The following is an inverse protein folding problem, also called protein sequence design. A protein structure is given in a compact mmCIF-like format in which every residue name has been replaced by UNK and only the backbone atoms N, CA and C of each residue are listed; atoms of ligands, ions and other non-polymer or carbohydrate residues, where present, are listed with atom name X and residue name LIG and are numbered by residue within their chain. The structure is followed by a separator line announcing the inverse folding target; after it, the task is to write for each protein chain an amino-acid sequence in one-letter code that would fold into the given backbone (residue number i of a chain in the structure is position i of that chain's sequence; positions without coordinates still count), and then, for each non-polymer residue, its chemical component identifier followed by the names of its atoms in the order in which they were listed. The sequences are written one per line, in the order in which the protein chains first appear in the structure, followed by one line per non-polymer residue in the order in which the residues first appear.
data_IF_169375753893
#
_entry.id   IF_169375753893
#
_cell.length_a   1.000
_cell.length_b   1.000
_cell.length_c   1.000
_cell.angle_alpha   90.00
_cell.angle_beta   90.00
_cell.angle_gamma   90.00
#
_symmetry.space_group_name_H-M   'P 1'
#
loop_
_entity.id
_entity.type
_entity.pdbx_description
1 polymer ?
#
# COMPACT_ATOMS: atom_id res chain seq x y z
N UNK A 1 10.53 3.53 -11.57
CA UNK A 1 9.00 3.73 -10.82
C UNK A 1 9.48 5.19 -9.58
N UNK A 2 8.42 5.77 -9.78
CA UNK A 2 8.77 7.26 -8.87
C UNK A 2 9.14 6.45 -7.02
N UNK A 3 10.19 6.32 -6.47
CA UNK A 3 10.21 6.31 -5.18
C UNK A 3 9.24 7.04 -3.95
N UNK A 4 9.50 6.54 -2.58
CA UNK A 4 8.55 7.25 -1.87
C UNK A 4 9.40 8.62 -1.30
N UNK A 5 10.61 8.56 -1.14
CA UNK A 5 11.57 9.61 -1.29
C UNK A 5 10.92 10.83 -2.25
N UNK A 6 10.91 10.55 -3.22
CA UNK A 6 10.26 11.60 -4.52
C UNK A 6 9.43 12.36 -4.33
N UNK A 7 8.08 11.49 -3.27
CA UNK A 7 6.52 11.95 -3.46
C UNK A 7 6.51 13.46 -2.52
N UNK A 8 5.80 14.23 -3.02
CA UNK A 8 5.45 15.71 -2.25
C UNK A 8 3.94 15.82 -1.77
N UNK A 9 3.49 14.76 -2.34
CA UNK A 9 1.82 14.90 -1.71
C UNK A 9 1.42 14.53 -0.42
N UNK A 10 1.63 14.87 0.46
CA UNK A 10 0.28 13.71 1.71
C UNK A 10 -1.02 13.58 1.83
N UNK A 11 -1.47 12.88 2.32
CA UNK A 11 -2.64 12.26 1.99
C UNK A 11 -3.19 11.50 3.32
N UNK A 12 -4.35 12.06 3.88
CA UNK A 12 -4.73 11.70 4.85
C UNK A 12 -6.51 10.37 4.36
N UNK A 13 -6.26 9.82 5.11
CA UNK A 13 -7.93 8.80 5.25
C UNK A 13 -8.70 10.17 5.71
N UNK A 14 -9.85 10.18 5.54
CA UNK A 14 -10.84 11.24 5.31
C UNK A 14 -11.83 10.85 7.22
N UNK A 15 -11.30 9.68 7.48
CA UNK A 15 -11.46 9.08 8.81
C UNK A 15 -10.56 9.65 9.86
N UNK A 16 -9.19 9.96 9.60
CA UNK A 16 -8.44 10.13 10.73
C UNK A 16 -8.85 11.15 11.61
N UNK A 17 -9.59 12.53 11.09
CA UNK A 17 -9.61 13.13 11.86
C UNK A 17 -11.19 13.52 12.70
N UNK A 18 -11.90 11.73 12.28
CA UNK A 18 -13.02 11.70 13.36
C UNK A 18 -12.48 10.59 14.42
N UNK A 19 -11.81 10.01 14.00
CA UNK A 19 -11.17 8.64 14.49
C UNK A 19 -10.15 9.38 15.80
N UNK A 20 -9.29 10.19 15.39
CA UNK A 20 -8.26 10.71 16.05
C UNK A 20 -8.49 12.57 16.38
N UNK A 21 -8.90 13.18 16.51
CA UNK A 21 -8.81 14.96 16.32
C UNK A 21 -7.34 15.28 16.78
N UNK A 22 -7.08 14.93 17.66
CA UNK A 22 -6.06 15.58 18.52
C UNK A 22 -4.63 14.65 17.50
N UNK A 23 -4.29 13.61 16.92
CA UNK A 23 -3.32 13.39 16.50
C UNK A 23 -3.21 13.75 15.04
N UNK A 24 -4.71 13.84 14.25
CA UNK A 24 -4.69 14.57 13.48
C UNK A 24 -4.39 16.18 13.65
N UNK A 25 -4.62 17.01 14.60
CA UNK A 25 -4.30 18.22 14.41
C UNK A 25 -2.84 18.46 14.44
N UNK A 26 -2.44 17.76 15.70
CA UNK A 26 -0.69 17.74 15.64
C UNK A 26 -0.11 17.44 14.40
N UNK A 27 -0.13 16.26 13.69
CA UNK A 27 0.74 15.59 12.24
C UNK A 27 0.12 17.11 11.79
N UNK A 28 -1.19 17.72 11.04
CA UNK A 28 -1.51 18.68 10.59
C UNK A 28 -0.22 19.82 10.92
N UNK A 29 -0.58 20.25 11.74
CA UNK A 29 0.22 21.65 12.30
C UNK A 29 1.59 21.66 12.03
N UNK A 30 2.10 20.35 12.22
CA UNK A 30 3.47 19.85 11.82
C UNK A 30 3.70 19.99 10.66
N UNK A 31 3.45 19.34 9.41
CA UNK A 31 2.95 19.41 8.27
C UNK A 31 3.25 20.46 7.45
N UNK A 32 2.09 21.62 7.73
CA UNK A 32 2.02 22.63 7.61
C UNK A 32 3.25 23.67 8.47
N UNK A 33 4.15 23.20 9.36
CA UNK A 33 5.02 24.03 9.27
C UNK A 33 6.15 24.31 9.19
N UNK A 34 5.98 22.72 8.28
CA UNK A 34 6.89 22.53 6.59
C UNK A 34 6.37 23.14 5.57
N UNK A 35 5.07 23.93 5.37
CA UNK A 35 4.80 24.10 4.06
C UNK A 35 3.87 22.56 3.23
N UNK A 36 4.11 21.53 3.65
CA UNK A 36 3.09 20.71 3.49
C UNK A 36 1.81 20.92 3.81
N UNK A 37 0.57 21.07 2.81
CA UNK A 37 -0.79 21.05 3.46
C UNK A 37 -1.14 19.57 3.03
N UNK A 38 -1.64 18.31 4.31
CA UNK A 38 -2.41 17.16 3.46
C UNK A 38 -3.85 17.50 2.96
N UNK A 39 -4.30 16.50 2.07
CA UNK A 39 -5.49 16.46 1.66
C UNK A 39 -6.10 15.06 2.16
N UNK A 40 -7.51 15.43 1.93
CA UNK A 40 -8.13 13.64 3.18
C UNK A 40 -8.62 13.58 1.64
N UNK A 41 -8.38 11.73 2.00
CA UNK A 41 -8.86 10.91 0.79
C UNK A 41 -10.43 10.81 1.50
N UNK A 42 -11.46 10.84 0.27
CA UNK A 42 -12.53 10.74 0.64
C UNK A 42 -13.08 8.95 0.76
N UNK A 43 -14.78 9.09 1.08
CA UNK A 43 -14.92 7.21 1.28
C UNK A 43 -14.29 6.43 1.95
N UNK A 44 -13.00 6.54 2.81
CA UNK A 44 -12.49 5.57 3.86
C UNK A 44 -13.45 4.96 4.81
N UNK A 45 -12.80 3.71 4.70
CA UNK A 45 -13.13 2.71 6.17
C UNK A 45 -12.64 2.44 7.10
N UNK A 46 -10.75 2.68 6.84
CA UNK A 46 -9.93 2.83 7.46
C UNK A 46 -8.60 3.80 7.42
N UNK A 47 -7.85 3.65 8.25
CA UNK A 47 -7.20 4.97 8.67
C UNK A 47 -5.87 4.78 8.24
N UNK A 48 -5.70 3.62 7.03
CA UNK A 48 -4.33 2.92 7.12
C UNK A 48 -3.92 3.29 5.38
N UNK A 49 -4.53 4.41 5.11
CA UNK A 49 -3.95 5.00 3.50
C UNK A 49 -2.98 3.96 2.55
N UNK A 50 -2.04 3.80 3.22
CA UNK A 50 -0.52 3.32 2.69
C UNK A 50 -1.17 2.19 2.04
N UNK A 51 -2.43 0.96 2.87
CA UNK A 51 -2.81 0.04 2.53
C UNK A 51 -3.63 -0.29 1.18
N UNK A 52 -4.65 0.59 0.83
CA UNK A 52 -5.90 0.75 0.21
C UNK A 52 -5.42 1.85 -1.19
N UNK A 53 -4.34 2.42 -0.76
CA UNK A 53 -4.31 3.16 -2.05
C UNK A 53 -3.86 3.38 -3.15
N UNK A 54 -3.56 3.68 -4.59
CA UNK A 54 -2.69 3.29 -5.70
C UNK A 54 -1.58 3.50 -5.32
N UNK A 55 -0.31 2.11 -5.98
CA UNK A 55 1.13 2.78 -6.48
C UNK A 55 1.42 3.36 -7.26
N UNK A 56 1.87 5.14 -7.29
CA UNK A 56 2.19 5.58 -8.38
C UNK A 56 3.72 5.10 -9.06
N UNK A 57 3.74 4.35 -10.23
CA UNK A 57 4.86 4.27 -11.13
C UNK A 57 5.52 5.35 -11.20
N UNK A 58 4.49 6.51 -12.28
CA UNK A 58 5.14 7.21 -12.58
C UNK A 58 4.57 8.79 -12.78
N UNK A 59 4.53 9.63 -13.35
CA UNK A 59 4.09 11.19 -12.89
C UNK A 59 2.76 11.06 -13.03
N UNK A 60 1.94 10.06 -14.16
CA UNK A 60 0.63 10.21 -14.38
C UNK A 60 0.33 8.98 -14.17
N UNK A 61 0.89 7.92 -14.03
CA UNK A 61 0.69 6.22 -13.89
C UNK A 61 0.32 5.34 -12.70
N UNK A 62 -0.25 5.42 -12.20
CA UNK A 62 -1.08 4.55 -10.89
C UNK A 62 -1.67 3.54 -10.83
N UNK A 63 -1.05 2.30 -9.99
CA UNK A 63 -1.69 1.02 -10.07
C UNK A 63 -2.55 0.55 -9.21
N UNK A 64 -3.93 0.68 -9.42
CA UNK A 64 -4.66 0.29 -8.49
C UNK A 64 -4.98 -1.15 -8.35
N UNK A 65 -4.57 -1.91 -7.71
CA UNK A 65 -4.58 -3.29 -7.38
C UNK A 65 -5.83 -3.75 -6.11
N UNK A 66 -6.05 -4.25 -6.36
CA UNK A 66 -7.51 -5.41 -5.56
C UNK A 66 -6.88 -5.35 -4.16
N UNK A 67 -7.33 -4.57 -3.17
CA UNK A 67 -6.88 -4.47 -1.87
C UNK A 67 -7.99 -5.40 -1.02
N UNK A 68 -7.80 -6.91 -0.72
CA UNK A 68 -8.61 -7.80 -0.76
C UNK A 68 -7.90 -8.52 0.65
N UNK A 69 -6.98 -8.67 1.40
CA UNK A 69 -6.12 -9.39 2.00
C UNK A 69 -7.00 -10.50 2.90
N UNK A 70 -6.37 -11.32 3.52
CA UNK A 70 -7.10 -12.43 3.62
C UNK A 70 -7.68 -12.12 5.40
N UNK A 71 -7.17 -11.00 5.95
CA UNK A 71 -6.95 -11.11 7.68
C UNK A 71 -8.67 -10.13 7.44
N UNK A 72 -8.40 -9.40 6.28
CA UNK A 72 -9.38 -8.89 5.92
C UNK A 72 -11.15 -9.31 6.12
N UNK A 73 -10.93 -10.70 5.43
CA UNK A 73 -11.92 -11.54 5.40
C UNK A 73 -12.54 -11.69 6.12
N UNK A 74 -12.28 -12.26 7.68
CA UNK A 74 -12.66 -12.88 8.72
C UNK A 74 -12.99 -14.08 8.69
N UNK A 75 -12.06 -14.73 9.42
CA UNK A 75 -12.67 -16.00 10.42
C UNK A 75 -13.92 -16.33 11.11
N UNK A 76 -13.95 -17.55 11.26
CA UNK A 76 -14.93 -17.98 11.80
C UNK A 76 -15.06 -18.18 13.64
N UNK A 77 -13.94 -17.54 13.88
CA UNK A 77 -13.56 -17.08 15.01
C UNK A 77 -13.10 -15.79 15.26
N UNK A 78 -12.60 -15.06 14.42
CA UNK A 78 -12.55 -13.93 14.54
C UNK A 78 -13.67 -12.54 14.03
N UNK A 79 -12.64 -11.53 14.56
CA UNK A 79 -13.77 -10.02 14.35
C UNK A 79 -14.29 -9.96 13.27
N UNK A 80 -15.52 -10.27 12.46
CA UNK A 80 -15.49 -9.36 10.88
C UNK A 80 -14.49 -8.35 10.98
N UNK A 81 -13.83 -7.95 10.20
CA UNK A 81 -12.82 -6.74 10.12
C UNK A 81 -13.60 -6.13 8.77
N UNK A 82 -14.16 -7.18 7.65
CA UNK A 82 -14.77 -6.59 6.26
C UNK A 82 -15.13 -5.05 6.34
N UNK A 83 -15.55 -4.49 7.68
CA UNK A 83 -16.41 -3.58 7.57
C UNK A 83 -15.33 -2.08 7.38
N UNK A 84 -13.75 -2.82 7.70
CA UNK A 84 -12.96 -1.78 7.88
C UNK A 84 -12.56 -1.72 6.19
N UNK A 85 -12.68 -2.65 5.79
CA UNK A 85 -11.82 -2.54 4.05
C UNK A 85 -12.50 -1.26 3.36
N UNK A 86 -11.35 -0.46 3.27
CA UNK A 86 -11.71 0.72 2.09
C UNK A 86 -11.60 -0.04 0.37
N UNK A 87 -12.71 0.48 -0.40
CA UNK A 87 -12.75 -0.12 -1.82
C UNK A 87 -11.56 1.28 -2.60
N UNK A 88 -10.76 0.68 -3.19
CA UNK A 88 -9.52 1.87 -4.23
C UNK A 88 -10.44 2.33 -4.90
N UNK A 89 -11.55 1.48 -5.90
CA UNK A 89 -12.30 1.84 -6.96
C UNK A 89 -13.32 2.98 -6.73
N UNK A 90 -13.65 3.23 -5.64
CA UNK A 90 -14.76 3.96 -5.01
C UNK A 90 -13.96 5.59 -4.57
N UNK A 91 -12.50 4.80 -4.22
CA UNK A 91 -12.16 6.28 -3.99
C UNK A 91 -11.20 6.95 -4.94
N UNK A 92 -10.93 6.09 -5.60
CA UNK A 92 -10.41 7.02 -6.95
C UNK A 92 -10.90 7.42 -7.91
N UNK A 93 -12.40 6.98 -8.04
CA UNK A 93 -13.39 7.60 -9.05
C UNK A 93 -13.84 8.79 -8.38
N UNK A 94 -14.57 8.89 -7.21
CA UNK A 94 -14.41 10.31 -6.56
C UNK A 94 -13.38 11.40 -6.24
N UNK A 95 -12.32 10.48 -6.58
CA UNK A 95 -11.25 11.87 -6.68
C UNK A 95 -10.78 12.55 -7.75
N UNK A 96 -11.58 11.58 -8.96
CA UNK A 96 -10.90 11.56 -10.39
C UNK A 96 -9.86 11.02 -10.73
N UNK A 97 -9.47 10.37 -9.68
CA UNK A 97 -7.81 9.95 -10.13
C UNK A 97 -7.82 8.57 -10.87
N UNK A 98 -6.81 8.77 -12.15
CA UNK A 98 -7.02 8.02 -13.25
C UNK A 98 -5.82 7.08 -12.76
N UNK A 99 -6.38 5.66 -12.65
CA UNK A 99 -5.55 4.39 -12.42
C UNK A 99 -5.77 2.95 -13.33
N UNK A 100 -4.48 2.51 -13.31
CA UNK A 100 -4.74 1.09 -14.00
C UNK A 100 -4.75 0.17 -13.19
N UNK A 101 -5.99 -0.79 -13.35
CA UNK A 101 -6.67 -1.79 -12.68
C UNK A 101 -5.84 -3.07 -12.92
N UNK A 102 -5.45 -3.66 -11.58
CA UNK A 102 -5.32 -5.34 -11.98
C UNK A 102 -6.36 -5.97 -11.24
N UNK A 103 -6.37 -6.66 -10.96
CA UNK A 103 -6.99 -7.95 -10.24
C UNK A 103 -5.90 -9.07 -9.10
N UNK A 104 -4.74 -8.52 -9.12
CA UNK A 104 -3.28 -8.77 -8.15
C UNK A 104 -3.98 -8.90 -6.60
N UNK A 105 -4.31 -9.27 -5.64
CA UNK A 105 -4.22 -9.23 -4.40
C UNK A 105 -2.88 -8.63 -3.89
N UNK A 106 -3.40 -7.46 -3.50
CA UNK A 106 -2.21 -6.62 -2.70
C UNK A 106 -2.13 -6.00 -1.81
N UNK A 107 -1.43 -5.07 -0.60
CA UNK A 107 -1.28 -4.55 -0.04
C UNK A 107 -0.37 -3.73 -0.05
N UNK A 108 -0.22 -2.07 0.03
CA UNK A 108 0.57 -1.19 -0.37
C UNK A 108 1.86 -1.16 1.03
N UNK A 109 1.21 -1.69 1.86
CA UNK A 109 2.35 -2.29 3.13
C UNK A 109 3.35 -2.96 3.14
N UNK A 110 2.69 -3.89 2.33
CA UNK A 110 3.58 -5.19 1.22
C UNK A 110 4.20 -4.38 0.17
N UNK A 111 4.31 -3.37 -0.41
CA UNK A 111 5.47 -3.02 -1.21
C UNK A 111 5.91 -1.91 -1.00
N UNK A 112 6.97 -2.50 -0.64
CA UNK A 112 8.63 -1.51 -0.47
C UNK A 112 8.80 -1.46 -1.72
N UNK A 113 9.30 0.22 -2.09
CA UNK A 113 10.13 0.25 -3.31
C UNK A 113 10.80 1.41 -3.52
N UNK A 114 11.71 1.42 -4.80
CA UNK A 114 12.42 2.35 -5.00
C UNK A 114 12.35 2.89 -6.57
N UNK A 115 13.24 2.88 -7.13
CA UNK A 115 13.71 3.44 -8.62
C UNK A 115 13.29 2.38 -9.68
N UNK A 116 13.78 1.54 -9.57
CA UNK A 116 13.74 -0.01 -10.68
C UNK A 116 13.94 -1.12 -9.27
N UNK A 117 13.09 -1.27 -8.22
CA UNK A 117 12.84 -2.49 -7.55
C UNK A 117 11.61 -2.33 -6.56
N UNK A 118 11.45 -3.59 -6.66
CA UNK A 118 10.12 -3.65 -5.60
C UNK A 118 10.61 -4.66 -4.47
N UNK A 119 9.95 -4.44 -3.27
CA UNK A 119 10.55 -5.93 -2.06
C UNK A 119 8.91 -6.31 -1.52
N UNK A 120 8.83 -7.47 -1.55
CA UNK A 120 7.37 -7.87 -0.82
C UNK A 120 7.65 -8.79 -0.07
N UNK A 121 6.40 -9.37 1.05
CA UNK A 121 6.87 -10.70 1.50
C UNK A 121 6.42 -11.72 0.75
N UNK A 122 6.55 -13.04 0.54
CA UNK A 122 6.07 -13.70 -0.05
C UNK A 122 4.53 -14.35 0.40
N UNK A 123 3.95 -13.61 1.33
CA UNK A 123 2.55 -13.79 1.53
C UNK A 123 1.61 -13.09 0.13
N UNK A 124 2.34 -12.30 -0.40
CA UNK A 124 1.54 -12.37 -1.96
C UNK A 124 1.32 -13.34 -2.47
N UNK A 125 2.10 -14.21 -2.46
CA UNK A 125 2.45 -15.94 -3.40
C UNK A 125 1.00 -16.07 -2.87
N UNK A 126 0.65 -16.17 -1.32
CA UNK A 126 0.13 -17.14 -0.94
C UNK A 126 -1.61 -16.34 -1.16
N UNK A 127 -1.71 -15.31 -1.41
CA UNK A 127 -3.18 -14.56 -1.53
C UNK A 127 -3.65 -14.52 -2.83
N UNK A 128 -2.82 -14.77 -3.36
CA UNK A 128 -2.97 -14.63 -5.55
C UNK A 128 -2.68 -16.25 -5.73
N UNK A 129 -2.89 -17.31 -4.62
CA UNK A 129 -2.31 -18.90 -5.04
C UNK A 129 -3.50 -19.18 -5.94
N UNK A 130 -5.09 -18.99 -5.65
CA UNK A 130 -6.42 -19.14 -6.61
C UNK A 130 -6.00 -18.96 -8.12
N UNK A 131 -5.72 -17.46 -8.40
CA UNK A 131 -5.80 -16.86 -9.48
C UNK A 131 -4.13 -17.24 -10.66
N UNK A 132 -3.30 -17.27 -9.88
CA UNK A 132 -1.68 -17.37 -10.22
C UNK A 132 -0.91 -18.46 -9.66
N UNK A 133 -0.21 -18.97 -10.57
CA UNK A 133 1.35 -19.55 -10.15
C UNK A 133 2.36 -18.62 -9.99
N UNK A 134 3.11 -18.98 -9.14
CA UNK A 134 3.97 -18.28 -8.64
C UNK A 134 4.98 -17.30 -10.00
N UNK A 135 5.59 -18.12 -10.97
CA UNK A 135 6.02 -17.11 -11.70
C UNK A 135 5.52 -16.91 -12.87
N UNK A 136 3.53 -16.73 -13.10
CA UNK A 136 2.67 -15.85 -13.59
C UNK A 136 2.38 -14.89 -13.02
N UNK A 137 2.52 -14.73 -11.48
CA UNK A 137 2.47 -13.65 -10.38
C UNK A 137 3.45 -12.85 -10.84
N UNK A 138 4.88 -13.48 -10.32
CA UNK A 138 5.96 -12.96 -10.61
C UNK A 138 6.33 -11.81 -11.70
N UNK A 139 5.98 -12.43 -12.83
CA UNK A 139 6.19 -12.08 -14.03
C UNK A 139 5.07 -10.71 -14.54
N UNK A 140 3.88 -10.78 -13.84
CA UNK A 140 2.90 -9.36 -14.16
C UNK A 140 2.98 -8.64 -12.96
N UNK A 141 3.60 -8.32 -11.73
CA UNK A 141 4.36 -7.87 -10.73
C UNK A 141 5.44 -7.42 -11.59
N UNK A 142 6.52 -7.52 -12.14
CA UNK A 142 7.70 -6.74 -12.96
C UNK A 142 6.96 -6.05 -14.40
N UNK A 143 5.77 -6.52 -14.75
CA UNK A 143 5.08 -5.42 -16.33
C UNK A 143 4.16 -4.77 -15.59
N UNK A 144 3.87 -4.62 -13.90
CA UNK A 144 2.80 -3.61 -14.17
C UNK A 144 3.58 -2.40 -13.28
N UNK A 145 4.76 -2.97 -12.63
CA UNK A 145 5.08 -2.34 -11.86
C UNK A 145 6.42 -1.16 -12.55
N UNK A 146 6.74 -2.18 -14.17
CA UNK A 146 7.78 -1.64 -14.51
C UNK A 146 9.31 -1.35 -13.75
N UNK A 147 9.59 -2.68 -13.36
CA UNK A 147 10.74 -2.63 -12.74
C UNK A 147 11.41 -4.09 -13.29
N UNK A 148 13.10 -3.41 -12.72
CA UNK A 148 14.04 -4.39 -13.14
C UNK A 148 13.96 -5.88 -12.02
N UNK A 149 13.57 -5.39 -10.98
CA UNK A 149 13.34 -6.50 -10.01
C UNK A 149 12.60 -6.34 -9.29
N UNK A 150 12.05 -7.88 -8.96
CA UNK A 150 10.99 -8.18 -7.67
C UNK A 150 11.64 -9.20 -6.61
N UNK A 151 11.95 -8.59 -5.90
CA UNK A 151 12.45 -9.40 -4.25
C UNK A 151 11.15 -9.54 -3.60
N UNK A 152 11.02 -11.12 -3.44
CA UNK A 152 10.43 -12.07 -2.26
C UNK A 152 11.16 -11.75 -0.79
N UNK A 153 10.69 -11.21 0.09
CA UNK A 153 11.43 -12.11 1.90
C UNK A 153 10.56 -12.80 2.04
N UNK A 154 11.35 -13.38 2.69
CA UNK A 154 10.13 -14.11 3.71
C UNK A 154 8.83 -13.69 4.87
N UNK A 155 7.81 -14.46 4.77
CA UNK A 155 6.63 -13.34 5.63
C UNK A 155 7.01 -14.34 6.86
N UNK A 156 7.06 -13.33 7.85
CA UNK A 156 6.86 -13.85 9.41
C UNK A 156 4.91 -14.27 9.50
N UNK A 157 5.03 -15.47 9.73
CA UNK A 157 3.52 -15.87 10.11
C UNK A 157 3.30 -15.64 11.21
N UNK A 158 3.91 -15.17 12.40
CA UNK A 158 3.31 -14.68 13.47
C UNK A 158 2.76 -13.35 12.90
N UNK A 159 3.10 -12.64 12.17
CA UNK A 159 2.48 -11.19 11.82
C UNK A 159 1.44 -11.96 10.83
N UNK A 160 0.31 -11.63 10.67
CA UNK A 160 -1.05 -11.91 10.19
C UNK A 160 -0.92 -10.79 8.75
N UNK A 161 -0.50 -9.51 9.15
CA UNK A 161 -0.52 -8.73 8.36
C UNK A 161 0.66 -8.45 6.73
N UNK A 162 1.90 -9.35 7.06
CA UNK A 162 2.52 -9.69 6.29
C UNK A 162 2.98 -8.62 5.57
N UNK A 163 3.53 -6.95 6.15
CA UNK A 163 3.98 -5.79 5.87
C UNK A 163 5.37 -5.86 5.24
N UNK A 164 6.05 -5.77 4.11
CA UNK A 164 7.64 -5.35 4.16
C UNK A 164 8.43 -4.38 4.68
N UNK A 165 7.04 -2.64 5.01
CA UNK A 165 7.73 -1.61 4.95
C UNK A 165 7.64 -1.74 7.07
N UNK A 166 7.45 -2.26 7.68
CA UNK A 166 7.66 -2.81 9.06
C UNK A 166 9.21 -3.54 9.22
N UNK A 167 9.60 -4.25 7.86
CA UNK A 167 10.96 -5.19 8.09
C UNK A 167 12.01 -4.55 7.48
N UNK A 168 11.99 -3.31 6.55
CA UNK A 168 13.10 -3.17 5.59
C UNK A 168 12.37 -1.75 5.22
N UNK A 169 13.47 -0.82 4.98
CA UNK A 169 13.07 0.29 3.87
C UNK A 169 14.27 0.32 3.28
N UNK A 170 14.22 0.89 1.69
CA UNK A 170 15.02 1.83 1.00
C UNK A 170 15.73 2.82 1.63
N UNK A 171 16.94 3.28 1.95
CA UNK A 171 17.73 4.40 1.93
C UNK A 171 18.22 5.05 0.72
N UNK A 172 18.30 4.11 -0.10
CA UNK A 172 18.76 4.69 -2.01
C UNK A 172 18.19 3.95 -2.95
N UNK A 173 18.56 3.80 -4.16
CA UNK A 173 18.15 3.13 -5.39
C UNK A 173 18.09 1.54 -4.81
N UNK A 174 19.88 0.92 -4.55
CA UNK A 174 20.03 0.06 -4.54
C UNK A 174 19.99 -0.57 -3.29
N UNK A 175 20.19 0.35 -1.54
CA UNK A 175 20.17 -0.21 -0.26
C UNK A 175 19.17 0.07 0.37
N UNK A 176 18.89 -1.26 1.07
CA UNK A 176 18.07 -1.34 2.34
C UNK A 176 18.59 -1.32 4.04
N UNK A 177 17.71 -0.15 4.86
CA UNK A 177 18.23 -1.14 5.82
C UNK A 177 16.98 -1.64 6.32
N UNK A 178 17.23 -2.86 7.75
CA UNK A 178 16.53 -4.08 7.94
C UNK A 178 16.20 -3.45 9.41
N UNK A 179 15.02 -3.48 10.07
CA UNK A 179 14.71 -3.27 11.02
C UNK A 179 15.39 -4.83 11.80
N UNK A 180 15.60 -4.29 13.35
CA UNK A 180 16.14 -5.15 13.75
C UNK A 180 15.34 -5.71 15.45
#
# INVERSE_FOLDING_TARGET
MIADWQTNKVYFSGILKQRFPDVYRRITDALNSFGYTPEEIPHTRDIWARDYMPIQVSENKFIEYRYDPDYLQGGPDDKQTRELKTYPDLVCDSMGLKTIKTDIILDGGNVVKSENNIILTDKVIWENRRNYSKNALMKQLHEIFEVEQVVLIPWDDECIYGHADGMLRFINPDTVIIGG
#
